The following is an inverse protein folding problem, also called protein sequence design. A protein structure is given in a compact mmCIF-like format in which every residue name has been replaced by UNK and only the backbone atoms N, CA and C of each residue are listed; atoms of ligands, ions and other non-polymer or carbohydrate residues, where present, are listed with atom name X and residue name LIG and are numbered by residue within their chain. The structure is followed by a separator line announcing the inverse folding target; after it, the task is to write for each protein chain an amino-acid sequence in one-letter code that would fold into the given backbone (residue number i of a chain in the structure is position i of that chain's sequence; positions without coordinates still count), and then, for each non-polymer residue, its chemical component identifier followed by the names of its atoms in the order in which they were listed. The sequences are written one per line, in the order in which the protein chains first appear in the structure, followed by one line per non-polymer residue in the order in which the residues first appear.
data_IF_132585822317
#
_entry.id   IF_132585822317
#
_cell.length_a   1.000
_cell.length_b   1.000
_cell.length_c   1.000
_cell.angle_alpha   90.00
_cell.angle_beta   90.00
_cell.angle_gamma   90.00
#
_symmetry.space_group_name_H-M   'P 1'
#
loop_
_entity.id
_entity.type
_entity.pdbx_description
1 polymer ?
#
# COMPACT_ATOMS: atom_id res chain seq x y z
N UNK A 1 7.58 -18.46 -6.87
CA UNK A 1 7.35 -17.59 -6.80
C UNK A 1 7.73 -18.03 -4.78
N UNK A 2 8.74 -16.60 -4.18
CA UNK A 2 8.94 -17.48 -2.73
C UNK A 2 7.57 -16.87 -2.37
N UNK A 3 7.42 -17.16 -1.00
CA UNK A 3 6.56 -16.84 -0.20
C UNK A 3 6.55 -15.12 0.10
N UNK A 4 7.66 -14.47 0.21
CA UNK A 4 7.72 -12.46 0.16
C UNK A 4 7.08 -12.04 -1.04
N UNK A 5 8.11 -12.83 -2.55
CA UNK A 5 7.14 -12.64 -3.24
C UNK A 5 5.78 -12.54 -3.51
N UNK A 6 5.03 -13.24 -3.20
CA UNK A 6 3.84 -13.55 -3.53
C UNK A 6 3.20 -12.66 -2.26
N UNK A 7 3.84 -12.76 -1.21
CA UNK A 7 3.31 -10.96 0.45
C UNK A 7 3.24 -9.70 -0.91
N UNK A 8 4.30 -9.43 -1.38
CA UNK A 8 4.56 -8.78 -2.13
C UNK A 8 3.28 -8.02 -3.25
N UNK A 9 3.19 -9.11 -3.71
CA UNK A 9 1.92 -9.29 -5.05
C UNK A 9 0.59 -8.75 -4.73
N UNK A 10 0.37 -9.46 -2.94
CA UNK A 10 -0.70 -9.37 -2.05
C UNK A 10 -1.17 -7.91 -1.70
N UNK A 11 -0.05 -7.30 -1.41
CA UNK A 11 0.30 -6.27 -0.89
C UNK A 11 -0.65 -4.97 -1.98
N UNK A 12 0.81 -5.13 -3.48
CA UNK A 12 -0.18 -4.50 -4.68
C UNK A 12 -1.31 -4.37 -5.02
N UNK A 13 -2.13 -6.15 -5.14
CA UNK A 13 -3.44 -6.24 -5.62
C UNK A 13 -4.33 -5.76 -4.24
N UNK A 14 -4.22 -6.09 -3.39
CA UNK A 14 -5.18 -5.50 -2.17
C UNK A 14 -5.23 -4.07 -1.56
N UNK A 15 -3.94 -3.39 -2.17
CA UNK A 15 -3.93 -2.02 -2.04
C UNK A 15 -4.62 -1.21 -2.87
N UNK A 16 -4.41 -1.68 -4.18
CA UNK A 16 -5.03 -1.17 -5.36
C UNK A 16 -6.70 -1.37 -5.42
N UNK A 17 -7.12 -2.25 -4.79
CA UNK A 17 -7.90 -2.69 -4.67
C UNK A 17 -9.03 -1.94 -3.67
N UNK A 18 -8.51 -1.97 -2.42
CA UNK A 18 -9.33 -1.02 -1.52
C UNK A 18 -9.35 0.37 -1.71
N UNK A 19 -8.17 0.96 -2.10
CA UNK A 19 -7.90 2.18 -1.94
C UNK A 19 -8.30 3.06 -3.49
N UNK A 20 -8.05 2.33 -4.50
CA UNK A 20 -8.79 2.27 -6.10
C UNK A 20 -9.88 2.58 -6.27
N UNK A 21 -10.71 1.83 -5.39
CA UNK A 21 -12.51 1.64 -5.07
C UNK A 21 -12.68 3.33 -4.41
N UNK A 22 -11.92 3.51 -3.12
CA UNK A 22 -12.05 4.50 -2.15
C UNK A 22 -11.79 5.67 -3.21
N UNK A 23 -10.78 5.82 -3.63
CA UNK A 23 -10.18 7.12 -4.53
C UNK A 23 -11.39 7.16 -5.89
N UNK A 24 -11.67 6.45 -6.49
CA UNK A 24 -12.41 6.24 -7.74
C UNK A 24 -14.12 6.42 -7.33
N UNK A 25 -14.51 5.52 -6.39
CA UNK A 25 -15.84 6.93 -5.57
C UNK A 25 -15.82 7.93 -5.43
N UNK A 26 -14.76 8.51 -4.56
CA UNK A 26 -14.82 10.25 -4.19
C UNK A 26 -14.43 10.76 -5.68
N UNK A 27 -13.73 10.64 -6.67
CA UNK A 27 -13.11 11.22 -8.12
C UNK A 27 -14.75 11.13 -8.96
N UNK A 28 -15.32 10.12 -8.60
CA UNK A 28 -16.29 10.05 -8.94
C UNK A 28 -17.32 11.12 -9.23
N UNK A 29 -17.34 11.77 -7.68
CA UNK A 29 -18.65 12.59 -7.00
C UNK A 29 -19.47 11.71 -6.60
N UNK A 30 -19.46 10.20 -6.52
CA UNK A 30 -20.42 9.61 -5.90
C UNK A 30 -20.63 9.69 -4.42
N UNK A 31 -19.89 9.76 -4.05
CA UNK A 31 -19.66 10.21 -2.13
C UNK A 31 -18.80 11.54 -2.00
N UNK A 32 -19.52 12.46 -1.51
CA UNK A 32 -18.56 13.58 -0.97
C UNK A 32 -17.73 13.44 0.07
N UNK A 33 -16.53 13.42 -0.42
CA UNK A 33 -14.93 13.90 0.98
C UNK A 33 -15.35 14.31 1.64
N UNK A 34 -16.16 15.17 1.84
CA UNK A 34 -16.37 15.69 3.39
C UNK A 34 -17.61 15.12 4.15
N UNK A 35 -18.35 14.47 3.41
CA UNK A 35 -19.29 14.04 4.56
C UNK A 35 -19.03 12.74 4.89
N UNK A 36 -19.68 11.98 6.38
CA UNK A 36 -19.69 11.07 6.94
C UNK A 36 -19.20 9.88 5.88
N UNK A 37 -20.32 9.60 5.25
CA UNK A 37 -20.14 8.40 4.26
C UNK A 37 -18.46 8.38 3.89
N UNK A 38 -17.84 9.53 3.18
CA UNK A 38 -16.41 9.05 2.51
C UNK A 38 -15.83 8.60 4.30
N UNK A 39 -16.10 9.05 5.26
CA UNK A 39 -15.39 8.21 6.75
C UNK A 39 -15.74 7.50 6.95
N UNK A 40 -16.68 6.41 5.99
CA UNK A 40 -17.61 4.89 6.55
C UNK A 40 -17.27 4.23 5.33
N UNK A 41 -17.05 4.53 3.79
CA UNK A 41 -16.20 3.62 2.99
C UNK A 41 -14.83 3.59 3.43
N UNK A 42 -14.11 4.88 4.07
CA UNK A 42 -12.34 4.85 3.85
C UNK A 42 -12.12 3.39 5.45
N UNK A 43 -13.22 3.67 6.14
CA UNK A 43 -13.48 2.60 7.76
C UNK A 43 -13.68 0.84 6.54
N UNK A 44 -14.51 0.97 5.74
CA UNK A 44 -15.17 -0.25 5.12
C UNK A 44 -13.26 -0.59 4.35
N UNK A 45 -13.03 0.58 3.62
CA UNK A 45 -12.22 -0.45 2.50
C UNK A 45 -10.68 -0.62 3.46
N UNK A 46 -10.32 -0.16 4.67
CA UNK A 46 -9.56 -0.84 5.93
C UNK A 46 -9.78 -1.82 6.27
N UNK A 47 -10.54 -1.86 6.34
CA UNK A 47 -11.06 -3.26 7.13
C UNK A 47 -11.39 -4.67 6.15
N UNK A 48 -11.85 -4.36 5.18
CA UNK A 48 -11.48 -4.93 3.36
C UNK A 48 -10.11 -5.17 3.65
N UNK A 49 -8.97 -4.03 3.11
CA UNK A 49 -7.59 -4.14 3.23
C UNK A 49 -7.15 -5.45 4.20
N UNK A 50 -7.62 -4.92 5.74
CA UNK A 50 -7.12 -5.77 6.75
C UNK A 50 -7.85 -7.34 6.12
N UNK A 51 -8.58 -7.64 6.58
CA UNK A 51 -9.05 -9.42 5.82
C UNK A 51 -8.50 -10.01 4.79
N UNK A 52 -8.23 -8.90 3.29
CA UNK A 52 -8.01 -9.18 2.26
C UNK A 52 -6.37 -10.01 2.65
N UNK A 53 -5.51 -8.81 3.82
CA UNK A 53 -4.11 -9.50 4.22
C UNK A 53 -4.02 -10.66 4.56
N UNK A 54 -4.93 -10.88 5.81
CA UNK A 54 -4.82 -12.03 6.92
C UNK A 54 -5.55 -13.26 5.60
N UNK A 55 -6.41 -13.19 5.07
CA UNK A 55 -6.56 -14.25 4.17
C UNK A 55 -6.09 -14.25 2.86
N UNK A 56 -5.52 -13.82 2.44
CA UNK A 56 -4.67 -13.97 1.05
C UNK A 56 -3.19 -14.45 1.30
N UNK A 57 -2.58 -13.80 2.82
CA UNK A 57 -1.40 -14.20 3.47
C UNK A 57 -1.51 -16.02 3.69
N UNK A 58 -3.07 -16.10 4.16
CA UNK A 58 -2.78 -17.12 5.01
C UNK A 58 -3.28 -18.39 3.77
N UNK A 59 -3.41 -18.15 2.89
CA UNK A 59 -3.45 -18.84 1.59
C UNK A 59 -2.18 -18.70 0.56
N UNK A 60 -1.56 -18.07 0.72
CA UNK A 60 -0.18 -17.90 0.16
C UNK A 60 0.91 -19.00 1.15
N UNK A 61 0.26 -18.88 2.44
CA UNK A 61 1.35 -19.84 3.10
C UNK A 61 0.68 -21.37 3.76
N UNK A 62 -0.26 -21.26 3.18
CA UNK A 62 -1.03 -22.72 2.76
C UNK A 62 -0.51 -23.49 1.54
N UNK A 63 -0.38 -22.70 0.56
CA UNK A 63 0.12 -23.02 -1.02
C UNK A 63 1.51 -22.83 -1.22
N UNK A 64 2.13 -22.63 -0.03
CA UNK A 64 3.90 -22.70 -0.11
C UNK A 64 4.70 -23.77 0.23
N UNK A 65 5.09 -24.57 -0.21
CA UNK A 65 5.91 -25.71 0.43
C UNK A 65 6.92 -25.26 1.41
N UNK A 66 6.66 -26.49 2.55
CA UNK A 66 7.65 -25.73 3.87
C UNK A 66 9.20 -25.20 3.74
N UNK A 67 9.90 -26.05 2.64
CA UNK A 67 10.83 -25.46 2.38
C UNK A 67 11.03 -23.87 2.25
N UNK A 68 9.98 -23.18 1.66
CA UNK A 68 9.67 -21.76 1.44
C UNK A 68 9.08 -20.97 2.43
N UNK A 69 8.93 -21.16 3.39
CA UNK A 69 8.60 -21.38 5.12
C UNK A 69 9.66 -20.98 5.58
N UNK A 70 11.17 -21.17 5.26
CA UNK A 70 12.42 -21.05 6.32
C UNK A 70 12.41 -19.75 6.89
N UNK A 71 13.08 -19.16 7.80
CA UNK A 71 13.92 -17.99 8.00
C UNK A 71 13.77 -17.30 6.96
N UNK A 72 14.06 -15.62 7.20
CA UNK A 72 14.64 -14.73 6.33
C UNK A 72 16.13 -15.18 5.92
N UNK A 73 16.33 -15.32 4.70
CA UNK A 73 17.78 -15.23 4.46
C UNK A 73 18.27 -14.02 4.31
N UNK A 74 19.55 -13.60 4.55
CA UNK A 74 19.79 -12.36 4.46
C UNK A 74 19.82 -11.32 3.22
N UNK A 75 19.90 -12.26 2.00
CA UNK A 75 19.02 -11.59 0.65
C UNK A 75 17.90 -10.77 0.95
N UNK A 76 17.14 -11.44 1.52
CA UNK A 76 15.95 -11.36 1.62
C UNK A 76 15.40 -9.96 2.81
N UNK A 77 16.43 -10.26 3.90
CA UNK A 77 16.92 -8.88 4.39
C UNK A 77 17.23 -7.99 3.75
N UNK A 78 17.92 -7.86 2.81
CA UNK A 78 19.08 -6.75 1.88
C UNK A 78 17.59 -5.97 1.08
N UNK A 79 16.96 -6.88 0.79
CA UNK A 79 15.39 -6.82 -0.48
C UNK A 79 14.86 -5.76 0.37
N UNK A 80 14.28 -6.30 1.89
CA UNK A 80 13.08 -5.31 2.02
C UNK A 80 13.92 -4.04 2.80
N UNK A 81 15.07 -3.99 3.27
CA UNK A 81 15.64 -2.98 4.16
C UNK A 81 15.88 -1.95 2.57
N UNK A 82 16.15 -2.00 1.69
CA UNK A 82 16.73 -1.30 0.04
C UNK A 82 15.24 -1.19 -0.73
N UNK A 83 13.99 -1.92 -0.33
CA UNK A 83 12.75 -0.99 -0.70
C UNK A 83 12.00 -0.35 0.49
N UNK A 84 12.44 -1.00 1.97
CA UNK A 84 11.88 0.39 2.61
C UNK A 84 12.70 1.79 2.89
N UNK A 85 14.18 1.99 2.48
CA UNK A 85 14.87 2.41 2.36
C UNK A 85 14.15 3.84 1.32
N UNK A 86 13.76 3.11 0.10
CA UNK A 86 13.33 3.49 -1.04
C UNK A 86 11.87 4.57 -0.89
N UNK A 87 11.05 3.74 0.29
CA UNK A 87 10.10 3.82 0.60
C UNK A 87 9.63 4.67 1.50
N UNK A 88 11.11 5.05 2.23
CA UNK A 88 11.17 6.31 3.34
C UNK A 88 11.59 7.56 2.61
N UNK A 89 11.95 7.32 1.70
CA UNK A 89 12.49 9.02 0.61
C UNK A 89 11.45 9.07 -0.22
N UNK A 90 10.65 8.69 -0.59
CA UNK A 90 10.07 8.19 -1.07
C UNK A 90 8.71 9.06 -0.30
N UNK A 91 8.08 8.71 0.60
CA UNK A 91 7.08 9.33 1.41
C UNK A 91 7.46 10.32 1.71
N UNK A 92 8.82 10.74 2.52
CA UNK A 92 9.12 11.47 2.92
C UNK A 92 9.08 12.98 1.94
N UNK A 93 9.26 12.81 0.63
CA UNK A 93 9.06 13.40 -0.61
C UNK A 93 7.88 14.29 -0.66
N UNK A 94 6.89 12.88 -0.86
CA UNK A 94 5.33 13.25 -1.32
C UNK A 94 4.76 13.62 -0.04
N UNK A 95 5.14 13.43 1.59
CA UNK A 95 4.64 14.29 2.20
C UNK A 95 4.93 16.04 2.38
N UNK A 96 6.45 16.54 1.97
CA UNK A 96 6.66 17.67 1.97
C UNK A 96 5.70 18.22 0.48
N UNK A 97 5.12 17.79 -0.41
CA UNK A 97 4.27 18.05 -1.42
C UNK A 97 2.82 18.55 -1.21
N UNK A 98 2.61 18.23 0.24
CA UNK A 98 1.08 18.87 0.57
C UNK A 98 1.39 20.14 1.43
N UNK A 99 2.51 20.75 1.61
CA UNK A 99 3.22 22.23 1.72
C UNK A 99 1.72 22.77 0.24
N UNK A 100 1.91 22.33 -0.87
CA UNK A 100 1.22 23.03 -1.48
C UNK A 100 -0.73 23.22 -1.22
N UNK A 101 -1.49 21.99 -1.69
CA UNK A 101 -2.36 22.24 -1.21
C UNK A 101 -2.89 23.15 0.07
N UNK A 102 -2.60 23.00 1.16
CA UNK A 102 -1.93 23.83 1.84
C UNK A 102 -2.47 25.00 1.62
N UNK A 103 -1.44 25.70 0.87
CA UNK A 103 -1.08 27.06 0.60
C UNK A 103 -2.65 27.46 -0.60
N UNK A 104 -2.51 26.68 -1.08
CA UNK A 104 -3.95 26.58 -2.14
C UNK A 104 -5.34 26.69 -1.80
N UNK A 105 -5.04 26.65 -0.34
CA UNK A 105 -6.65 26.83 0.49
C UNK A 105 -7.30 25.46 0.56
N UNK A 106 -6.85 24.52 0.16
CA UNK A 106 -7.38 22.86 0.42
C UNK A 106 -8.16 22.87 1.98
N UNK A 107 -9.22 22.25 1.98
CA UNK A 107 -9.55 22.12 3.15
C UNK A 107 -8.38 21.08 4.53
N UNK A 108 -8.55 20.66 5.37
CA UNK A 108 -8.22 19.46 6.54
C UNK A 108 -8.91 18.32 5.68
N UNK A 109 -9.73 18.61 5.22
CA UNK A 109 -10.35 16.77 5.01
C UNK A 109 -9.55 16.72 3.77
N UNK A 110 -9.66 17.19 2.80
CA UNK A 110 -8.94 17.09 1.71
C UNK A 110 -7.36 16.86 1.72
N UNK A 111 -6.52 17.80 2.74
CA UNK A 111 -4.79 17.34 2.62
C UNK A 111 -5.21 15.78 3.59
N UNK A 112 -5.67 15.66 4.39
CA UNK A 112 -5.88 14.18 5.31
C UNK A 112 -5.73 12.97 3.40
N UNK A 113 -6.49 13.29 2.64
CA UNK A 113 -7.02 12.39 1.97
C UNK A 113 -5.61 12.42 0.66
N UNK A 114 -5.60 13.60 0.43
CA UNK A 114 -3.78 13.77 -0.08
C UNK A 114 -2.84 12.97 0.71
N UNK A 115 -2.94 13.04 2.03
CA UNK A 115 -1.60 12.61 2.68
C UNK A 115 -2.15 10.95 2.42
N UNK A 116 -3.05 10.16 2.58
CA UNK A 116 -3.11 8.96 2.44
C UNK A 116 -3.36 8.52 1.02
N UNK A 117 -3.39 9.32 -0.04
CA UNK A 117 -2.81 8.90 -1.26
C UNK A 117 -1.17 9.02 -1.47
N UNK A 118 -0.75 9.49 -0.49
CA UNK A 118 0.94 9.55 -0.47
C UNK A 118 1.43 8.28 -0.25
N UNK A 119 0.69 8.12 1.34
CA UNK A 119 0.81 6.65 1.50
C UNK A 119 0.49 5.46 1.03
N UNK A 120 -0.03 5.87 0.27
CA UNK A 120 -0.79 4.35 -0.82
C UNK A 120 0.49 3.99 -1.72
N UNK A 121 0.85 5.60 -2.79
CA UNK A 121 1.79 5.55 -3.67
C UNK A 121 3.04 4.52 -2.74
N UNK A 122 3.26 5.45 -1.80
CA UNK A 122 4.39 4.89 -1.77
C UNK A 122 4.15 3.37 -0.94
N UNK A 123 3.10 2.70 -0.22
CA UNK A 123 3.38 1.44 -0.18
C UNK A 123 2.90 0.16 -1.37
N UNK A 124 2.59 0.78 -2.71
CA UNK A 124 2.71 0.59 -3.73
C UNK A 124 3.71 0.54 -4.21
N UNK A 125 4.84 1.74 -4.14
CA UNK A 125 6.25 1.89 -4.83
C UNK A 125 7.03 0.08 -3.95
N UNK A 126 7.09 0.72 -2.56
CA UNK A 126 7.94 -0.77 -2.23
C UNK A 126 7.39 -1.55 -2.32
N UNK A 127 6.36 -2.21 -2.28
CA UNK A 127 5.62 -3.49 -2.86
C UNK A 127 6.31 -3.99 -4.82
N UNK A 128 6.20 -3.13 -5.24
CA UNK A 128 6.58 -2.84 -6.57
C UNK A 128 8.22 -3.49 -6.58
N UNK A 129 8.86 -2.28 -5.91
CA UNK A 129 10.56 -2.60 -5.80
C UNK A 129 10.94 -4.11 -5.22
N UNK A 130 10.04 -4.57 -4.32
CA UNK A 130 10.25 -5.86 -3.97
C UNK A 130 10.15 -6.83 -4.54
N UNK A 131 9.10 -6.65 -5.43
CA UNK A 131 8.88 -7.81 -6.64
C UNK A 131 9.98 -7.59 -7.43
N UNK A 132 10.16 -6.34 -8.25
CA UNK A 132 11.24 -6.24 -9.48
C UNK A 132 12.53 -6.53 -8.50
N UNK A 133 13.19 -6.58 -7.90
CA UNK A 133 14.32 -6.89 -6.79
C UNK A 133 14.44 -8.79 -6.53
N UNK A 134 12.87 -9.24 -6.29
CA UNK A 134 12.85 -10.58 -6.05
C UNK A 134 12.99 -11.66 -7.25
N UNK A 135 12.68 -10.68 -8.94
CA UNK A 135 12.11 -11.50 -9.99
C UNK A 135 14.25 -10.90 -10.81
N UNK A 136 14.41 -10.04 -10.56
CA UNK A 136 15.95 -9.69 -10.83
C UNK A 136 17.20 -11.18 -10.17
N UNK A 137 16.75 -11.77 -9.33
CA UNK A 137 18.02 -12.55 -8.87
C UNK A 137 18.88 -11.25 -7.90
N UNK A 138 18.70 -10.24 -8.22
CA UNK A 138 19.38 -9.16 -7.06
C UNK A 138 19.44 -9.33 -5.72
#
# INVERSE_FOLDING_TARGET
MSFREKSAWITVVSVLLCFGVYFGVIVAGAVDSHSFAAMHLLLACVALLIALRIGLSAVAKATTPKDGLAPRDEREDLIQGRAHSLGYYLLTALMLTLFLPVHLGHSAIDIANFALLNVVLTTLAVAGAQIVMFRRGA
#
